data_IF_080952236568
#
_entry.id   IF_080952236568
#
_cell.length_a   1.000
_cell.length_b   1.000
_cell.length_c   1.000
_cell.angle_alpha   90.00
_cell.angle_beta   90.00
_cell.angle_gamma   90.00
#
_symmetry.space_group_name_H-M   'P 1'
#
loop_
_entity.id
_entity.type
_entity.pdbx_description
1 polymer ?
#
# COMPACT_ATOMS: atom_id res chain seq x y z
N UNK A 1 -1.12 28.61 19.04
CA UNK A 1 -0.74 27.19 18.99
C UNK A 1 0.37 26.42 19.51
N UNK A 2 0.35 25.31 20.33
CA UNK A 2 1.66 25.30 21.62
C UNK A 2 2.58 23.91 20.04
N UNK A 3 2.22 23.51 19.29
CA UNK A 3 3.13 23.02 18.92
C UNK A 3 4.93 23.64 17.97
N UNK A 4 5.19 22.55 18.32
CA UNK A 4 6.91 23.15 17.23
C UNK A 4 7.01 22.21 16.34
N UNK A 5 8.01 22.76 15.26
CA UNK A 5 8.40 22.06 14.09
C UNK A 5 9.25 20.94 14.46
N UNK A 6 8.64 20.31 13.80
CA UNK A 6 8.89 18.50 13.55
C UNK A 6 8.82 18.05 12.28
N UNK A 7 9.64 17.86 11.24
CA UNK A 7 10.01 17.72 9.74
C UNK A 7 9.32 16.43 9.76
N UNK A 8 9.64 15.27 10.60
CA UNK A 8 8.78 14.00 10.52
C UNK A 8 7.60 13.92 10.63
N UNK A 9 6.92 14.71 11.65
CA UNK A 9 5.22 14.48 12.23
C UNK A 9 5.01 15.18 10.68
N UNK A 10 5.69 16.09 10.25
CA UNK A 10 4.96 17.27 9.04
C UNK A 10 4.67 15.90 7.88
N UNK A 11 6.07 15.17 7.52
CA UNK A 11 6.18 14.21 6.58
C UNK A 11 5.03 13.12 6.71
N UNK A 12 4.68 12.22 7.67
CA UNK A 12 4.07 11.63 8.21
C UNK A 12 2.56 11.97 8.30
N UNK A 13 1.98 12.83 8.78
CA UNK A 13 1.27 13.93 8.11
C UNK A 13 0.82 14.09 6.95
N UNK A 14 1.66 14.45 6.00
CA UNK A 14 1.39 14.02 4.34
C UNK A 14 1.13 13.00 3.76
N UNK A 15 1.96 12.05 4.25
CA UNK A 15 1.80 10.92 3.82
C UNK A 15 0.18 9.98 4.47
N UNK A 16 0.08 10.34 5.33
CA UNK A 16 -1.39 9.98 5.83
C UNK A 16 -2.87 10.78 5.25
N UNK A 17 -2.32 12.21 4.90
CA UNK A 17 -3.35 12.97 4.27
C UNK A 17 -3.25 12.74 2.70
N UNK A 18 -2.51 11.93 1.82
CA UNK A 18 -2.69 11.65 0.59
C UNK A 18 -3.82 10.46 0.40
N UNK A 19 -3.91 9.72 1.34
CA UNK A 19 -5.09 8.75 1.60
C UNK A 19 -5.78 9.30 2.58
N UNK A 20 -6.54 10.82 2.34
CA UNK A 20 -7.72 11.27 3.29
C UNK A 20 -8.79 11.84 1.77
N UNK A 21 -9.89 12.06 2.73
CA UNK A 21 -11.33 12.88 1.71
C UNK A 21 -10.27 14.00 1.12
N UNK A 22 -9.96 15.13 1.93
CA UNK A 22 -9.49 16.16 1.47
C UNK A 22 -7.63 16.29 1.49
N UNK A 23 -6.94 16.58 0.77
CA UNK A 23 -5.87 16.71 1.33
C UNK A 23 -5.17 18.15 1.13
N UNK A 24 -5.50 18.72 2.71
CA UNK A 24 -5.19 20.33 2.87
C UNK A 24 -4.15 20.55 3.29
N UNK A 25 -2.78 21.22 3.25
CA UNK A 25 -2.00 21.61 4.10
C UNK A 25 -2.10 22.85 4.81
N UNK A 26 -2.28 22.82 6.21
CA UNK A 26 -3.04 23.83 6.79
C UNK A 26 -1.83 24.24 8.03
N UNK A 27 -1.76 25.60 8.40
CA UNK A 27 -0.83 26.70 9.35
C UNK A 27 -1.80 28.03 9.90
N UNK A 28 -1.43 28.09 11.31
CA UNK A 28 -1.30 28.99 11.63
C UNK A 28 -0.74 30.05 10.92
N UNK A 29 -1.15 31.50 10.80
CA UNK A 29 -0.50 32.62 10.14
C UNK A 29 1.32 32.55 11.15
N UNK A 30 1.90 32.08 11.50
CA UNK A 30 3.33 32.40 11.18
C UNK A 30 4.40 31.86 10.80
N UNK A 31 5.59 32.89 10.66
CA UNK A 31 6.80 32.32 9.62
C UNK A 31 7.85 31.29 10.04
N UNK A 32 7.42 30.59 11.15
CA UNK A 32 8.34 30.05 11.67
C UNK A 32 7.99 28.43 11.44
N UNK A 33 6.41 28.12 10.88
CA UNK A 33 5.47 27.22 10.84
C UNK A 33 5.16 26.41 9.81
N UNK A 34 5.19 27.04 8.66
CA UNK A 34 5.08 26.83 7.09
C UNK A 34 4.82 25.23 6.53
N UNK A 35 3.94 25.08 5.92
CA UNK A 35 3.64 23.63 5.59
C UNK A 35 3.97 23.06 4.25
N UNK A 36 4.62 24.26 3.45
CA UNK A 36 4.54 24.12 2.08
C UNK A 36 6.13 23.40 1.99
N UNK A 37 6.18 22.31 0.81
CA UNK A 37 6.97 20.99 0.93
C UNK A 37 8.60 21.56 0.70
N UNK A 38 8.42 23.07 0.13
CA UNK A 38 9.84 23.95 -0.10
C UNK A 38 10.76 24.11 1.67
N UNK A 39 10.04 24.34 2.31
CA UNK A 39 10.48 24.82 3.56
C UNK A 39 11.00 23.91 4.26
N UNK A 40 10.98 22.79 3.50
CA UNK A 40 11.35 21.14 4.69
C UNK A 40 13.20 20.91 4.30
N UNK A 41 13.64 20.23 4.91
CA UNK A 41 14.94 19.53 4.51
C UNK A 41 14.69 18.79 3.35
N UNK A 42 15.74 18.69 2.06
CA UNK A 42 15.44 18.16 1.10
C UNK A 42 15.14 16.74 1.36
N UNK A 43 15.74 15.99 2.44
CA UNK A 43 15.44 14.56 2.46
C UNK A 43 13.68 14.16 2.83
N UNK A 44 13.02 15.21 3.68
CA UNK A 44 11.85 15.35 3.85
C UNK A 44 10.98 16.35 2.53
N UNK A 45 11.39 17.05 2.10
CA UNK A 45 10.57 17.44 0.73
C UNK A 45 10.63 16.28 -0.36
N UNK A 46 11.91 15.98 -0.81
CA UNK A 46 11.46 14.64 -1.80
C UNK A 46 10.61 13.63 -1.29
N UNK A 47 10.08 13.21 -0.21
CA UNK A 47 9.55 12.58 0.36
C UNK A 47 8.23 12.92 0.12
N UNK A 48 7.79 13.97 0.75
CA UNK A 48 6.67 15.08 0.43
C UNK A 48 6.16 15.17 -0.64
N UNK A 49 7.45 15.24 -1.77
CA UNK A 49 6.85 15.90 -3.21
C UNK A 49 6.46 14.75 -3.81
N UNK A 50 7.18 13.21 -3.24
CA UNK A 50 6.32 11.67 -3.93
C UNK A 50 5.09 11.89 -3.43
N UNK A 51 4.83 11.80 -2.63
CA UNK A 51 3.56 11.39 -1.72
C UNK A 51 2.46 12.57 -2.52
N UNK A 52 2.19 13.70 -2.83
CA UNK A 52 1.83 14.64 -3.24
C UNK A 52 1.57 14.28 -5.21
N UNK A 53 2.45 14.30 -5.54
CA UNK A 53 2.38 13.70 -6.86
C UNK A 53 1.63 12.24 -7.03
N UNK A 54 1.54 11.16 -6.09
CA UNK A 54 1.06 10.00 -5.85
C UNK A 54 -0.59 10.36 -5.75
N UNK A 55 -0.82 11.55 -4.89
CA UNK A 55 -2.34 12.09 -4.67
C UNK A 55 -2.86 12.82 -5.76
N UNK A 56 -2.13 13.14 -6.47
CA UNK A 56 -1.96 14.00 -8.44
C UNK A 56 -2.51 12.63 -9.15
N UNK A 57 -2.08 11.18 -8.84
CA UNK A 57 -1.92 10.19 -9.95
C UNK A 57 -3.15 9.68 -9.51
N UNK A 58 -3.81 9.50 -8.26
CA UNK A 58 -4.89 8.71 -8.04
C UNK A 58 -6.16 9.50 -7.93
N UNK A 59 -6.23 10.38 -9.16
CA UNK A 59 -7.66 11.28 -9.24
C UNK A 59 -8.75 10.60 -9.78
N UNK A 60 -8.61 9.38 -10.66
CA UNK A 60 -9.49 8.31 -11.06
C UNK A 60 -10.04 7.85 -9.95
N UNK A 61 -9.17 7.25 -9.55
CA UNK A 61 -9.75 6.58 -7.74
C UNK A 61 -10.83 7.15 -6.99
N UNK A 62 -9.99 8.39 -6.93
CA UNK A 62 -10.57 9.49 -6.07
C UNK A 62 -12.04 9.84 -6.27
N UNK A 63 -12.49 10.33 -7.81
CA UNK A 63 -12.91 11.01 -8.02
C UNK A 63 -14.55 9.88 -8.61
N UNK A 64 -13.80 8.44 -8.64
CA UNK A 64 -14.47 7.30 -8.27
C UNK A 64 -15.04 7.02 -6.95
N UNK A 65 -14.65 7.38 -5.68
CA UNK A 65 -14.70 7.09 -4.76
C UNK A 65 -15.84 8.56 -4.43
N UNK A 66 -15.56 9.52 -4.74
CA UNK A 66 -17.01 10.43 -4.79
C UNK A 66 -17.90 10.65 -5.39
N UNK A 67 -18.06 9.98 -6.56
CA UNK A 67 -19.12 9.72 -7.09
C UNK A 67 -20.36 8.41 -6.25
N UNK A 68 -19.24 7.40 -6.03
CA UNK A 68 -19.91 6.06 -4.78
C UNK A 68 -20.23 7.42 -3.68
N UNK A 69 -19.57 8.06 -3.07
CA UNK A 69 -20.14 8.88 -1.93
C UNK A 69 -21.42 9.35 -2.13
N UNK A 70 -21.73 10.26 -3.01
CA UNK A 70 -22.55 11.04 -3.56
C UNK A 70 -23.80 9.94 -3.74
N UNK A 71 -23.74 9.39 -4.69
CA UNK A 71 -24.75 8.60 -5.43
C UNK A 71 -25.24 7.07 -4.60
N UNK A 72 -24.27 6.70 -3.62
CA UNK A 72 -24.35 5.15 -2.88
C UNK A 72 -24.29 5.12 -1.46
N UNK A 73 -23.76 6.69 -1.09
CA UNK A 73 -23.30 6.85 0.18
C UNK A 73 -22.13 5.99 0.67
N UNK A 74 -21.58 5.70 -0.17
CA UNK A 74 -20.22 4.28 0.17
C UNK A 74 -18.59 5.68 0.50
N UNK A 75 -18.47 5.59 1.82
CA UNK A 75 -17.42 6.81 2.13
C UNK A 75 -15.75 6.06 1.33
N UNK A 76 -15.17 6.92 1.05
CA UNK A 76 -13.41 7.06 0.64
C UNK A 76 -12.83 6.06 1.42
N UNK A 77 -13.43 6.85 2.88
CA UNK A 77 -13.02 5.76 4.23
C UNK A 77 -13.75 5.07 5.01
N UNK A 78 -13.82 3.95 4.77
CA UNK A 78 -14.48 3.32 5.73
C UNK A 78 -13.38 2.05 7.25
N UNK A 79 -13.95 1.96 8.16
CA UNK A 79 -13.24 1.14 9.12
C UNK A 79 -13.29 -0.06 8.61
N UNK A 80 -12.31 -0.99 9.31
CA UNK A 80 -12.64 -2.46 8.78
C UNK A 80 -13.63 -3.15 9.10
N UNK A 81 -14.14 -2.80 10.18
CA UNK A 81 -15.32 -3.52 10.68
C UNK A 81 -16.25 -3.89 9.84
N UNK A 82 -16.57 -2.65 8.76
CA UNK A 82 -17.80 -2.68 7.37
C UNK A 82 -17.49 -3.52 6.47
N UNK A 83 -16.13 -4.36 6.43
CA UNK A 83 -16.01 -5.32 5.40
C UNK A 83 -16.22 -6.50 6.57
N UNK A 84 -15.27 -6.35 7.64
CA UNK A 84 -15.00 -7.80 8.28
C UNK A 84 -15.89 -7.74 9.88
N UNK A 85 -17.54 -7.30 10.04
CA UNK A 85 -18.15 -7.35 10.80
C UNK A 85 -17.90 -8.25 12.10
N UNK A 86 -17.81 -9.30 11.46
CA UNK A 86 -18.18 -10.80 12.37
C UNK A 86 -16.38 -11.12 12.97
N UNK A 87 -15.90 -10.05 12.60
CA UNK A 87 -14.01 -10.76 13.05
C UNK A 87 -13.76 -9.36 13.79
N UNK A 88 -13.46 -10.00 15.13
CA UNK A 88 -13.51 -9.18 16.27
C UNK A 88 -11.71 -8.24 16.02
N UNK A 89 -10.77 -8.23 15.51
CA UNK A 89 -9.79 -7.57 15.18
C UNK A 89 -9.62 -6.43 14.62
N UNK A 90 -10.96 -6.52 13.82
CA UNK A 90 -11.35 -5.32 13.03
C UNK A 90 -11.95 -4.09 13.66
N UNK A 91 -12.64 -4.46 15.01
CA UNK A 91 -12.22 -3.44 16.17
C UNK A 91 -11.33 -2.86 17.11
N UNK A 92 -10.71 -3.81 16.92
CA UNK A 92 -9.07 -3.42 17.64
C UNK A 92 -8.28 -3.01 17.75
N UNK A 93 -7.56 -3.13 15.72
CA UNK A 93 -6.61 -2.56 14.94
C UNK A 93 -7.34 -1.10 14.48
N UNK A 94 -7.34 -0.04 15.41
CA UNK A 94 -8.20 1.26 15.12
C UNK A 94 -7.05 2.45 14.15
N UNK A 95 -5.77 1.77 13.97
CA UNK A 95 -4.87 2.63 13.27
C UNK A 95 -4.85 2.24 12.01
N UNK A 96 -5.94 1.22 11.13
CA UNK A 96 -6.15 1.17 9.92
C UNK A 96 -7.31 1.28 9.35
N UNK A 97 -7.34 1.80 8.00
CA UNK A 97 -9.03 1.65 7.46
C UNK A 97 -8.72 1.08 5.69
N UNK A 98 -9.51 0.83 4.95
CA UNK A 98 -10.20 0.73 3.80
C UNK A 98 -9.95 2.28 2.98
N UNK A 99 -9.60 2.39 2.36
CA UNK A 99 -9.42 3.28 1.24
C UNK A 99 -9.88 2.76 0.02
N UNK A 100 -11.07 3.78 -0.30
CA UNK A 100 -11.95 2.90 -1.18
C UNK A 100 -12.31 1.54 -1.31
N UNK A 101 -12.35 0.62 -2.27
CA UNK A 101 -12.52 -0.64 -2.30
C UNK A 101 -11.48 -1.46 -2.89
N UNK A 102 -10.32 -0.82 -2.93
CA UNK A 102 -9.16 -1.87 -2.97
C UNK A 102 -8.24 -1.71 -2.28
N UNK A 103 -7.78 -0.31 -1.57
CA UNK A 103 -6.78 -0.81 -0.83
C UNK A 103 -6.89 -0.26 0.76
N UNK A 104 -5.72 -0.76 2.02
CA UNK A 104 -5.92 -0.86 3.23
C UNK A 104 -4.40 0.06 3.33
N UNK A 105 -4.85 1.07 4.34
CA UNK A 105 -3.64 1.56 5.37
C UNK A 105 -3.41 1.82 6.48
N UNK A 106 -2.05 1.65 7.18
CA UNK A 106 -2.05 1.91 8.04
C UNK A 106 -0.81 2.91 8.14
N UNK A 107 -1.26 4.18 8.87
CA UNK A 107 -0.69 5.41 9.40
C UNK A 107 0.26 5.06 10.33
N UNK A 108 1.86 5.51 10.13
CA UNK A 108 2.41 5.79 11.27
C UNK A 108 2.25 6.97 12.07
N UNK A 109 1.96 6.70 13.41
CA UNK A 109 1.73 7.41 13.94
C UNK A 109 1.97 7.81 15.34
N UNK A 110 3.13 7.42 15.32
CA UNK A 110 4.35 7.03 16.38
C UNK A 110 5.61 7.80 15.69
N UNK A 111 6.74 8.17 16.75
CA UNK A 111 7.96 8.67 16.37
C UNK A 111 8.92 7.56 16.05
N UNK A 112 9.77 7.87 15.15
CA UNK A 112 10.87 6.69 14.85
C UNK A 112 11.58 6.54 16.13
N UNK A 113 12.11 5.29 15.70
CA UNK A 113 13.21 4.44 16.38
C UNK A 113 14.59 5.50 16.06
N UNK A 114 15.13 5.51 17.64
CA UNK A 114 16.25 6.64 17.17
C UNK A 114 17.29 5.45 16.67
N UNK A 115 17.38 4.47 16.92
CA UNK A 115 18.64 3.31 16.37
C UNK A 115 18.02 2.62 15.31
N UNK A 116 17.21 2.52 14.57
CA UNK A 116 16.91 1.75 13.39
C UNK A 116 16.50 3.17 12.09
N UNK A 117 16.03 4.33 12.69
CA UNK A 117 15.38 5.47 12.15
C UNK A 117 14.11 5.04 11.09
N UNK A 118 13.43 3.92 11.81
CA UNK A 118 11.98 3.83 10.92
C UNK A 118 10.91 4.15 11.90
N UNK A 119 9.83 4.31 11.41
CA UNK A 119 8.37 4.40 12.01
C UNK A 119 7.68 3.04 12.14
N UNK A 120 6.70 2.58 12.99
CA UNK A 120 6.50 1.17 12.60
C UNK A 120 4.69 1.69 13.28
N UNK A 121 4.39 0.19 12.89
CA UNK A 121 2.55 0.39 12.91
C UNK A 121 2.41 -1.17 13.14
N UNK A 122 1.31 -1.73 14.04
CA UNK A 122 0.64 -2.93 14.27
C UNK A 122 -0.26 -2.77 13.63
N UNK A 123 -0.54 -3.78 12.02
CA UNK A 123 -1.85 -4.11 10.85
C UNK A 123 -1.87 -5.77 11.26
N UNK A 124 -3.04 -5.53 11.57
CA UNK A 124 -4.09 -7.01 10.97
C UNK A 124 -3.97 -7.10 9.63
N UNK A 125 -3.82 -8.22 9.11
CA UNK A 125 -4.47 -8.56 8.00
C UNK A 125 -5.12 -9.37 7.61
N UNK A 126 -6.57 -9.35 7.45
CA UNK A 126 -7.60 -9.95 7.03
C UNK A 126 -7.31 -10.93 5.97
N UNK A 127 -8.64 -12.01 6.13
CA UNK A 127 -8.32 -13.07 5.21
C UNK A 127 -8.03 -12.82 3.56
N UNK A 128 -7.18 -13.42 3.06
CA UNK A 128 -6.26 -13.62 2.06
C UNK A 128 -4.99 -12.72 1.57
N UNK A 129 -4.47 -12.30 0.40
CA UNK A 129 -3.29 -12.00 0.65
C UNK A 129 -3.75 -10.41 0.33
N UNK A 130 -2.23 -9.82 0.91
CA UNK A 130 -1.82 -8.26 0.87
C UNK A 130 -0.85 -8.02 0.28
N UNK A 131 -1.24 -6.86 -0.79
CA UNK A 131 0.93 -6.87 -1.26
C UNK A 131 0.63 -5.24 -0.89
N UNK A 132 1.97 -4.98 -0.73
CA UNK A 132 2.38 -3.16 -0.41
C UNK A 132 2.74 -2.79 -1.67
N UNK A 133 1.55 -1.88 -1.77
CA UNK A 133 1.71 -0.60 -3.08
C UNK A 133 3.05 -0.55 -3.40
N UNK A 134 4.04 -0.21 -2.44
CA UNK A 134 5.70 0.44 -2.51
C UNK A 134 6.39 -0.34 -2.82
N UNK A 135 6.20 -1.82 -2.52
CA UNK A 135 7.94 -2.29 -2.47
C UNK A 135 7.24 -4.30 -3.61
N UNK A 136 6.22 -4.35 -4.00
CA UNK A 136 5.60 -5.75 -4.14
C UNK A 136 5.60 -6.64 -3.37
N UNK A 137 5.95 -6.25 -1.78
CA UNK A 137 5.71 -7.21 -1.40
C UNK A 137 4.44 -7.56 -0.66
N UNK A 138 4.44 -9.51 -0.82
CA UNK A 138 3.04 -10.04 -0.59
C UNK A 138 2.93 -10.40 1.00
N UNK A 139 1.96 -10.46 1.46
CA UNK A 139 1.71 -10.90 3.09
C UNK A 139 0.18 -11.91 3.19
N UNK A 140 0.36 -13.15 3.52
CA UNK A 140 0.03 -13.85 4.11
C UNK A 140 -0.90 -13.31 5.00
N UNK A 141 -2.62 -12.72 5.07
CA UNK A 141 -3.33 -12.59 6.26
C UNK A 141 -3.83 -13.84 6.78
N UNK A 142 -5.11 -13.84 7.40
CA UNK A 142 -5.85 -14.71 8.07
C UNK A 142 -6.38 -15.70 6.92
N UNK A 143 -6.56 -17.06 7.52
CA UNK A 143 -7.18 -18.37 6.58
C UNK A 143 -8.71 -18.61 7.14
N UNK A 144 -9.10 -19.14 5.92
CA UNK A 144 -11.09 -19.33 5.96
C UNK A 144 -11.14 -20.33 6.77
N UNK A 145 -10.98 -21.32 7.22
CA UNK A 145 -10.73 -22.35 8.06
C UNK A 145 -10.05 -22.16 9.52
N UNK A 146 -11.02 -21.49 10.39
CA UNK A 146 -10.31 -21.65 11.70
C UNK A 146 -9.31 -22.79 12.53
N UNK A 147 -8.51 -23.22 11.03
CA UNK A 147 -7.29 -23.65 12.48
C UNK A 147 -6.18 -22.57 12.54
N UNK A 148 -6.38 -22.51 13.78
CA UNK A 148 -5.65 -21.60 14.41
C UNK A 148 -3.95 -22.03 12.96
N UNK A 149 -3.23 -20.93 12.83
CA UNK A 149 -1.90 -20.55 12.38
C UNK A 149 -1.48 -21.35 13.61
N UNK A 150 -0.93 -22.51 13.58
CA UNK A 150 -0.52 -22.77 14.94
C UNK A 150 0.92 -22.29 15.45
N UNK A 151 0.10 -21.49 16.25
CA UNK A 151 1.44 -20.07 16.92
C UNK A 151 2.25 -19.38 15.80
N UNK A 152 2.28 -18.63 15.47
CA UNK A 152 3.42 -17.86 15.53
C UNK A 152 3.71 -17.80 17.37
N UNK A 153 4.52 -18.82 17.57
CA UNK A 153 5.52 -18.91 18.62
C UNK A 153 6.62 -18.25 17.84
N UNK A 154 6.33 -16.59 18.34
CA UNK A 154 7.36 -15.59 18.81
C UNK A 154 6.36 -14.58 18.28
N UNK A 155 5.79 -13.70 19.22
CA UNK A 155 6.36 -12.32 19.35
C UNK A 155 5.22 -11.69 20.59
N UNK A 156 5.36 -11.23 21.27
CA UNK A 156 4.70 -10.99 22.66
C UNK A 156 3.90 -10.01 22.23
N UNK A 157 2.58 -10.30 22.96
CA UNK A 157 1.13 -9.19 23.06
C UNK A 157 0.56 -10.33 22.83
N UNK A 158 -0.27 -11.48 23.71
CA UNK A 158 -1.62 -11.55 23.57
C UNK A 158 -2.60 -11.13 22.10
N UNK A 159 -2.66 -12.43 21.85
CA UNK A 159 -3.75 -12.30 20.00
C UNK A 159 -4.42 -13.75 20.94
N UNK A 160 -5.73 -13.46 21.03
CA UNK A 160 -7.04 -14.79 20.99
C UNK A 160 -7.30 -14.76 19.41
N UNK A 161 -7.87 -16.05 18.95
CA UNK A 161 -8.60 -16.54 17.37
C UNK A 161 -7.32 -16.13 16.16
N UNK A 162 -6.22 -16.67 16.41
CA UNK A 162 -5.75 -16.93 14.88
C UNK A 162 -5.62 -15.86 13.61
N UNK A 163 -5.62 -15.10 14.29
CA UNK A 163 -5.48 -13.72 13.34
C UNK A 163 -4.03 -13.39 13.10
N UNK A 164 -3.79 -12.79 11.70
CA UNK A 164 -2.86 -12.31 10.95
C UNK A 164 -2.31 -11.14 11.65
N UNK A 165 -1.40 -10.90 12.04
CA UNK A 165 -0.74 -9.59 12.20
C UNK A 165 0.66 -9.09 12.30
N UNK A 166 1.02 -7.83 11.53
CA UNK A 166 2.52 -8.04 11.31
C UNK A 166 2.68 -6.23 11.88
N UNK A 167 3.72 -5.98 13.13
CA UNK A 167 4.38 -4.93 13.10
C UNK A 167 5.20 -4.33 11.98
N UNK A 168 4.52 -3.81 11.21
CA UNK A 168 5.43 -2.78 9.91
C UNK A 168 6.19 -2.12 9.88
N UNK A 169 7.27 -2.39 9.56
CA UNK A 169 8.87 -0.83 10.02
C UNK A 169 8.81 -0.27 8.67
N UNK A 170 9.01 1.04 9.03
CA UNK A 170 9.21 1.69 7.56
C UNK A 170 9.86 2.79 7.75
N UNK A 171 11.14 3.16 6.70
CA UNK A 171 11.65 4.28 6.64
C UNK A 171 11.13 5.33 6.69
N UNK A 172 11.16 6.93 6.33
CA UNK A 172 10.61 8.14 5.90
C UNK A 172 10.30 7.88 4.44
N UNK A 173 10.69 7.36 3.85
CA UNK A 173 10.08 7.31 2.57
C UNK A 173 8.77 6.60 2.08
N UNK A 174 7.67 5.75 3.60
CA UNK A 174 7.10 5.35 3.05
C UNK A 174 6.11 4.85 4.40
N UNK A 175 4.41 4.78 3.99
CA UNK A 175 3.84 4.16 4.95
C UNK A 175 3.48 2.77 4.56
N UNK A 176 2.61 1.99 5.22
CA UNK A 176 2.53 0.76 4.57
C UNK A 176 0.99 1.34 4.12
N UNK A 177 0.40 1.00 2.50
CA UNK A 177 -0.82 0.66 1.96
C UNK A 177 -0.41 -0.51 1.56
N UNK A 178 -1.45 -1.69 1.22
CA UNK A 178 -1.57 -3.08 1.35
C UNK A 178 -3.00 -2.72 0.45
N UNK A 179 -2.92 -3.19 -0.81
CA UNK A 179 -3.72 -3.65 -2.05
C UNK A 179 -4.27 -5.19 -1.68
N UNK A 180 -5.48 -5.65 -1.76
CA UNK A 180 -5.51 -6.88 -1.60
C UNK A 180 -5.35 -7.61 -3.15
N UNK A 181 -4.62 -8.72 -3.05
CA UNK A 181 -4.15 -9.51 -4.33
C UNK A 181 -5.35 -9.19 -5.55
N UNK A 182 -4.76 -9.05 -6.32
CA UNK A 182 -6.13 -8.74 -7.53
C UNK A 182 -6.61 -7.27 -7.83
N UNK A 183 -6.55 -6.45 -6.79
CA UNK A 183 -7.16 -4.87 -6.86
C UNK A 183 -6.41 -4.36 -7.95
N UNK A 184 -7.21 -4.05 -8.41
CA UNK A 184 -7.37 -2.49 -9.56
C UNK A 184 -7.32 -1.40 -9.51
N UNK A 185 -5.98 -0.44 -9.07
CA UNK A 185 -6.22 0.95 -9.30
C UNK A 185 -5.89 1.64 -10.22
N UNK A 186 -6.69 2.85 -10.75
CA UNK A 186 -6.72 3.51 -11.83
C UNK A 186 -5.77 4.87 -11.74
N UNK A 187 -4.97 5.34 -11.98
CA UNK A 187 -4.49 6.33 -11.88
C UNK A 187 -4.02 7.33 -13.42
N UNK A 188 -3.59 8.46 -13.06
CA UNK A 188 -3.53 9.06 -14.44
C UNK A 188 -1.58 8.95 -14.25
N UNK A 189 -1.43 9.03 -15.53
CA UNK A 189 0.49 9.11 -16.06
C UNK A 189 0.64 10.72 -15.26
N UNK A 190 0.19 11.51 -15.71
CA UNK A 190 0.71 12.66 -15.73
C UNK A 190 0.02 13.41 -14.28
N UNK A 191 0.82 13.29 -12.90
CA UNK A 191 -0.21 13.99 -12.04
C UNK A 191 -0.19 15.54 -11.78
N UNK A 192 0.29 16.21 -13.16
CA UNK A 192 0.02 17.73 -13.86
C UNK A 192 -0.74 18.00 -14.37
N UNK A 193 -1.28 16.97 -15.24
CA UNK A 193 -2.43 17.12 -16.17
C UNK A 193 -4.00 18.17 -15.51
N UNK A 194 -3.98 18.77 -16.70
CA UNK A 194 -5.29 19.65 -16.01
C UNK A 194 -6.74 18.88 -15.75
N UNK A 195 -6.73 19.18 -14.73
CA UNK A 195 -7.91 18.27 -14.16
C UNK A 195 -9.70 18.30 -14.72
N UNK A 196 -9.47 20.15 -14.98
CA UNK A 196 -10.78 19.92 -15.95
C UNK A 196 -10.98 19.23 -17.43
N UNK A 197 -9.99 18.51 -17.88
CA UNK A 197 -9.92 17.40 -19.29
C UNK A 197 -9.82 16.19 -18.56
N UNK A 198 -10.89 14.84 -19.07
CA UNK A 198 -10.71 13.69 -18.43
C UNK A 198 -9.42 13.24 -19.36
N UNK A 199 -8.47 12.69 -18.87
CA UNK A 199 -7.08 12.02 -19.68
C UNK A 199 -7.48 11.72 -20.80
N UNK A 200 -6.43 11.18 -21.83
CA UNK A 200 -6.53 10.30 -22.96
C UNK A 200 -5.75 9.10 -22.47
N UNK A 201 -5.25 8.78 -21.12
CA UNK A 201 -4.52 7.54 -21.20
C UNK A 201 -4.76 7.65 -19.73
N UNK A 202 -5.04 6.30 -19.36
CA UNK A 202 -5.31 6.02 -17.64
C UNK A 202 -4.07 4.56 -17.85
N UNK A 203 -3.34 4.98 -16.20
CA UNK A 203 -2.55 3.40 -15.88
C UNK A 203 -3.25 2.77 -15.07
N UNK A 204 -3.82 1.86 -15.30
CA UNK A 204 -4.56 0.80 -14.47
C UNK A 204 -3.85 -0.03 -13.79
N UNK A 205 -3.07 0.07 -12.67
CA UNK A 205 -2.29 -0.36 -11.66
C UNK A 205 -2.64 -1.99 -11.24
N UNK A 206 -2.47 -3.65 -11.56
CA UNK A 206 -2.88 -3.98 -11.10
C UNK A 206 -1.98 -4.65 -9.62
N UNK A 207 -2.73 -5.08 -8.71
CA UNK A 207 -1.36 -5.66 -8.20
C UNK A 207 -1.54 -7.39 -7.31
N UNK A 208 -0.77 -7.77 -7.92
CA UNK A 208 -1.09 -9.73 -8.45
C UNK A 208 -2.31 -10.06 -9.47
N UNK A 209 -1.88 -11.33 -9.59
CA UNK A 209 -3.23 -11.57 -10.99
C UNK A 209 -4.07 -12.41 -10.01
N UNK A 210 -4.51 -12.07 -9.19
CA UNK A 210 -5.75 -12.69 -8.67
C UNK A 210 -7.09 -12.59 -9.35
N UNK A 211 -8.21 -12.78 -9.80
CA UNK A 211 -9.67 -12.27 -10.27
C UNK A 211 -10.05 -11.65 -9.66
N UNK A 212 -10.84 -10.36 -10.05
CA UNK A 212 -11.29 -8.68 -9.77
C UNK A 212 -11.58 -7.91 -11.02
N UNK A 213 -12.75 -7.06 -10.57
CA UNK A 213 -13.70 -6.50 -11.28
C UNK A 213 -13.42 -4.51 -10.43
N UNK A 214 -13.34 -3.76 -11.17
CA UNK A 214 -13.16 -2.39 -10.61
C UNK A 214 -14.04 -2.01 -11.45
N UNK A 215 -15.23 -0.84 -11.04
CA UNK A 215 -15.84 0.28 -11.93
C UNK A 215 -15.53 1.83 -11.62
N UNK A 216 -14.38 2.15 -12.61
CA UNK A 216 -14.11 3.60 -12.66
C UNK A 216 -14.95 4.83 -12.66
N UNK A 217 -15.48 5.15 -12.48
CA UNK A 217 -16.42 7.04 -12.98
C UNK A 217 -15.84 7.94 -12.91
N UNK A 218 -16.03 8.49 -14.26
CA UNK A 218 -15.48 9.81 -14.38
C UNK A 218 -16.64 11.04 -14.59
N UNK A 219 -16.42 11.94 -14.26
CA UNK A 219 -17.25 12.90 -14.30
C UNK A 219 -17.08 14.28 -15.27
N UNK A 220 -17.80 15.21 -16.30
CA UNK A 220 -17.61 16.37 -16.43
C UNK A 220 -18.85 17.15 -15.93
N UNK A 221 -19.00 18.02 -15.33
CA UNK A 221 -19.88 18.68 -14.81
C UNK A 221 -21.28 17.71 -13.93
N UNK A 222 -22.27 17.57 -14.76
CA UNK A 222 -23.20 16.54 -14.22
C UNK A 222 -23.31 15.15 -15.30
N UNK A 223 -22.72 15.39 -16.03
CA UNK A 223 -22.09 13.71 -16.69
C UNK A 223 -21.72 13.21 -16.32
N UNK A 224 -22.29 11.79 -16.28
CA UNK A 224 -21.14 10.70 -15.71
C UNK A 224 -20.64 9.58 -16.73
N UNK A 225 -19.85 8.81 -16.62
CA UNK A 225 -19.51 7.98 -17.48
C UNK A 225 -18.72 7.26 -16.91
N UNK A 226 -19.05 5.50 -17.19
CA UNK A 226 -18.37 4.01 -16.06
C UNK A 226 -17.38 3.59 -17.24
N UNK A 227 -16.51 3.17 -16.61
CA UNK A 227 -15.42 2.05 -17.30
C UNK A 227 -15.34 1.04 -16.31
N UNK A 228 -15.90 -0.43 -16.54
CA UNK A 228 -15.62 -1.44 -16.14
C UNK A 228 -14.91 -1.83 -15.94
N UNK A 229 -13.44 -2.72 -15.57
CA UNK A 229 -12.34 -2.82 -15.88
C UNK A 229 -12.50 -4.50 -15.19
N UNK A 230 -12.22 -5.39 -15.60
CA UNK A 230 -11.99 -6.73 -15.02
C UNK A 230 -10.99 -7.19 -15.93
N UNK A 231 -10.60 -8.13 -14.49
CA UNK A 231 -9.12 -9.04 -15.25
C UNK A 231 -9.33 -10.45 -13.87
N UNK A 232 -9.91 -11.81 -15.24
CA UNK A 232 -10.32 -12.85 -14.89
C UNK A 232 -9.86 -14.36 -15.83
N UNK A 233 -8.59 -14.79 -14.74
CA UNK A 233 -8.41 -16.12 -15.85
C UNK A 233 -7.20 -15.38 -16.90
N UNK A 234 -6.53 -14.45 -16.65
CA UNK A 234 -5.88 -13.99 -17.36
C UNK A 234 -6.40 -13.20 -18.76
N UNK A 235 -7.81 -12.98 -18.55
CA UNK A 235 -8.70 -11.87 -19.71
C UNK A 235 -9.00 -10.66 -19.27
N UNK A 236 -7.88 -9.48 -19.63
CA UNK A 236 -8.16 -7.95 -19.45
C UNK A 236 -9.35 -7.77 -20.48
N UNK A 237 -10.03 -6.39 -19.97
CA UNK A 237 -10.77 -6.38 -20.50
C UNK A 237 -11.46 -4.91 -19.81
N UNK A 238 -11.60 -4.04 -21.01
CA UNK A 238 -12.36 -2.41 -20.30
C UNK A 238 -13.84 -2.59 -21.00
N UNK A 239 -14.67 -2.04 -20.50
CA UNK A 239 -16.24 -2.00 -21.11
C UNK A 239 -16.44 -0.43 -20.70
N UNK A 240 -16.65 0.29 -21.44
CA UNK A 240 -17.35 2.02 -21.42
C UNK A 240 -18.93 2.22 -21.67
N UNK A 241 -19.22 2.63 -20.62
CA UNK A 241 -20.81 3.37 -20.62
C UNK A 241 -20.70 4.53 -20.54
N UNK A 242 -20.51 5.41 -21.66
CA UNK A 242 -20.75 7.11 -21.65
C UNK A 242 -21.71 7.24 -22.54
N UNK A 243 -23.16 7.52 -22.32
CA UNK A 243 -23.90 8.10 -22.62
C UNK A 243 -23.80 9.85 -22.77
N UNK A 244 -22.70 10.14 -22.49
CA UNK A 244 -22.78 11.99 -22.87
C UNK A 244 -21.66 11.93 -23.76
N UNK A 245 -20.40 10.67 -24.12
CA UNK A 245 -19.49 11.51 -24.92
C UNK A 245 -18.20 11.49 -24.13
N UNK A 246 -17.94 11.85 -22.71
CA UNK A 246 -17.14 12.51 -22.09
C UNK A 246 -15.69 12.01 -22.02
N UNK A 247 -15.98 10.81 -22.32
CA UNK A 247 -14.44 10.04 -22.19
C UNK A 247 -14.09 9.88 -23.69
N UNK A 248 -12.66 10.18 -24.32
CA UNK A 248 -12.28 10.16 -25.34
C UNK A 248 -11.95 8.73 -25.81
N UNK A 249 -12.44 8.60 -27.19
CA UNK A 249 -13.08 7.68 -28.17
C UNK A 249 -11.74 6.94 -28.11
N UNK A 250 -10.44 7.32 -28.24
CA UNK A 250 -9.37 6.91 -28.08
C UNK A 250 -8.37 6.20 -27.02
N UNK A 251 -8.79 6.91 -25.95
CA UNK A 251 -8.98 6.54 -24.25
C UNK A 251 -8.11 4.92 -24.52
N UNK A 252 -6.62 5.00 -23.75
CA UNK A 252 -5.76 3.77 -23.52
C UNK A 252 -6.32 3.77 -22.08
N UNK A 253 -6.02 2.51 -22.13
CA UNK A 253 -5.88 1.81 -20.57
C UNK A 253 -4.69 1.37 -20.47
N UNK A 254 -3.50 1.80 -19.78
CA UNK A 254 -2.44 0.61 -19.78
C UNK A 254 -2.18 0.14 -18.63
N UNK A 255 -2.69 -1.11 -18.44
CA UNK A 255 -2.18 -2.06 -17.73
C UNK A 255 -0.73 -1.96 -17.25
N UNK A 256 -0.86 -2.12 -15.83
CA UNK A 256 1.00 -1.88 -15.20
C UNK A 256 0.87 -3.18 -14.32
N UNK A 257 1.43 -4.16 -14.60
CA UNK A 257 1.77 -5.29 -13.65
C UNK A 257 2.12 -5.43 -12.21
N UNK A 258 2.08 -5.66 -11.22
CA UNK A 258 2.91 -5.61 -10.05
C UNK A 258 2.81 -7.12 -9.49
N UNK A 259 3.99 -7.46 -9.27
CA UNK A 259 4.20 -8.95 -9.30
C UNK A 259 3.80 -9.62 -10.25
N UNK A 260 3.25 -9.89 -11.00
CA UNK A 260 3.43 -10.74 -12.48
C UNK A 260 3.70 -10.28 -13.64
N UNK A 261 3.83 -10.58 -15.04
CA UNK A 261 3.82 -10.08 -16.45
C UNK A 261 2.45 -10.84 -17.11
N UNK A 262 2.56 -10.30 -17.89
CA UNK A 262 1.52 -9.98 -18.91
C UNK A 262 1.98 -10.58 -20.61
N UNK A 263 2.07 -11.63 -21.05
CA UNK A 263 2.80 -12.21 -22.09
C UNK A 263 4.26 -11.77 -22.30
N UNK A 264 5.28 -12.27 -20.68
CA UNK A 264 6.41 -11.87 -20.65
C UNK A 264 6.82 -10.43 -20.43
N UNK A 265 5.92 -9.31 -20.78
CA UNK A 265 5.73 -8.13 -20.58
C UNK A 265 5.28 -7.77 -19.02
N UNK A 266 5.59 -6.26 -18.77
CA UNK A 266 4.95 -5.85 -17.52
C UNK A 266 3.90 -4.89 -17.71
N UNK A 267 3.56 -4.66 -19.02
CA UNK A 267 2.30 -3.55 -19.42
C UNK A 267 1.69 -4.39 -20.70
N UNK A 268 0.70 -4.31 -20.60
CA UNK A 268 -0.69 -4.23 -21.41
C UNK A 268 -1.64 -2.99 -21.79
N UNK A 269 -1.91 -2.53 -23.68
CA UNK A 269 -2.52 -1.42 -23.38
C UNK A 269 -3.54 -1.89 -24.11
N UNK A 270 -5.25 -1.46 -23.70
CA UNK A 270 -6.69 -1.92 -24.62
C UNK A 270 -7.21 -0.02 -24.96
N UNK A 271 -7.46 -0.20 -25.44
CA UNK A 271 -8.15 1.10 -26.46
C UNK A 271 -9.65 1.13 -26.10
N UNK A 272 -10.28 1.96 -25.47
CA UNK A 272 -11.94 1.98 -25.68
C UNK A 272 -12.06 1.01 -24.77
N UNK A 273 -13.54 0.49 -25.39
CA UNK A 273 -14.02 -1.10 -25.28
C UNK A 273 -13.47 -2.21 -25.76
N UNK A 274 -12.63 -2.73 -25.29
CA UNK A 274 -11.74 -3.84 -25.67
C UNK A 274 -11.84 -4.96 -24.47
N UNK A 275 -10.95 -6.16 -25.07
CA UNK A 275 -10.54 -7.47 -24.21
C UNK A 275 -9.54 -8.01 -25.19
N UNK A 276 -8.65 -8.70 -24.06
CA UNK A 276 -7.27 -9.39 -24.15
C UNK A 276 -7.51 -10.21 -23.45
N UNK A 277 -7.21 -11.52 -24.07
CA UNK A 277 -6.38 -12.70 -23.09
C UNK A 277 -4.66 -12.67 -23.34
N UNK A 278 -4.27 -12.82 -21.98
CA UNK A 278 -2.80 -13.04 -22.35
C UNK A 278 -2.54 -14.34 -21.38
N UNK A 279 -1.60 -14.87 -21.23
CA UNK A 279 0.06 -15.87 -20.50
C UNK A 279 -0.01 -14.62 -19.32
N UNK A 280 -0.36 -14.99 -18.30
CA UNK A 280 -0.11 -14.41 -16.74
C UNK A 280 1.21 -15.74 -16.42
N UNK A 281 2.46 -14.40 -15.94
CA UNK A 281 3.15 -15.29 -14.81
C UNK A 281 3.40 -14.70 -13.72
N UNK A 282 3.73 -15.37 -12.54
CA UNK A 282 3.78 -14.70 -11.32
C UNK A 282 5.29 -14.61 -11.13
N UNK A 283 5.93 -13.46 -10.43
CA UNK A 283 6.64 -13.06 -10.15
C UNK A 283 7.40 -13.51 -8.60
N UNK A 284 8.46 -14.77 -8.74
CA UNK A 284 8.59 -15.65 -8.04
C UNK A 284 9.74 -14.54 -6.91
N UNK A 285 10.41 -13.02 -7.52
CA UNK A 285 11.33 -12.40 -6.68
C UNK A 285 11.00 -11.46 -4.98
N UNK A 286 10.04 -12.56 -4.44
CA UNK A 286 9.54 -11.86 -3.13
C UNK A 286 10.10 -12.15 -2.16
N UNK A 287 11.19 -13.03 -1.80
CA UNK A 287 11.95 -13.29 -0.67
C UNK A 287 13.30 -12.65 -1.29
N UNK A 288 13.84 -11.64 -2.03
CA UNK A 288 14.58 -10.75 -3.21
C UNK A 288 14.01 -9.44 -2.29
N UNK A 289 12.80 -9.20 -2.53
CA UNK A 289 11.91 -7.90 -2.13
C UNK A 289 12.25 -8.07 -0.39
N UNK A 290 12.00 -8.77 0.08
CA UNK A 290 11.98 -8.84 1.36
C UNK A 290 13.24 -9.01 2.24
N UNK A 291 14.22 -8.93 1.36
CA UNK A 291 16.08 -8.71 1.46
C UNK A 291 16.38 -7.31 1.72
N UNK A 292 15.77 -6.98 0.22
CA UNK A 292 16.20 -5.84 -0.20
C UNK A 292 15.47 -4.44 0.93
N UNK A 293 14.49 -4.77 1.40
CA UNK A 293 13.44 -4.07 1.98
C UNK A 293 14.48 -4.10 3.62
N UNK A 294 15.12 -5.35 3.49
CA UNK A 294 15.57 -5.03 5.15
C UNK A 294 16.96 -4.98 5.28
N UNK A 295 17.82 -4.86 4.08
CA UNK A 295 19.05 -4.14 4.14
C UNK A 295 19.11 -2.76 3.97
N UNK A 296 17.71 -2.38 3.06
CA UNK A 296 17.42 -0.82 3.20
C UNK A 296 17.17 -0.22 4.61
N UNK A 297 16.47 -1.14 5.25
CA UNK A 297 16.01 -0.75 7.17
C UNK A 297 17.48 -0.69 7.25
N UNK A 298 18.48 -1.75 7.55
CA UNK A 298 19.75 -1.91 8.19
C UNK A 298 21.11 -0.64 7.81
N UNK A 299 20.87 -0.46 6.88
CA UNK A 299 21.58 0.78 6.27
C UNK A 299 21.39 1.95 6.80
N UNK A 300 19.95 2.07 7.18
CA UNK A 300 19.63 3.14 8.31
C UNK A 300 20.02 3.47 9.36
N UNK A 301 19.81 2.04 9.85
CA UNK A 301 19.55 2.33 11.72
C UNK A 301 21.13 2.43 11.99
N UNK A 302 21.33 3.28 13.00
CA UNK A 302 22.52 3.68 13.35
C UNK A 302 23.01 2.27 14.74
N UNK A 303 23.50 1.00 14.04
CA UNK A 303 24.19 0.10 14.79
C UNK A 303 25.35 -0.20 14.34
N UNK A 304 26.20 -0.54 14.90
CA UNK A 304 27.33 -1.18 14.71
C UNK A 304 27.37 -1.42 13.52
N UNK A 305 28.68 -1.80 12.23
CA UNK A 305 29.03 -2.44 11.29
C UNK A 305 29.08 -3.94 11.60
N UNK A 306 29.28 -4.63 12.30
CA UNK A 306 29.07 -6.02 13.23
C UNK A 306 28.01 -6.84 13.41
N UNK A 307 27.29 -5.99 13.53
CA UNK A 307 25.59 -6.02 14.45
C UNK A 307 24.80 -6.07 12.92
N UNK A 308 24.93 -5.18 12.02
CA UNK A 308 23.88 -5.51 10.70
C UNK A 308 25.01 -6.77 10.29
N UNK A 309 26.08 -6.64 10.12
CA UNK A 309 26.72 -8.11 8.94
C UNK A 309 25.60 -9.46 9.91
N UNK A 310 26.26 -9.54 11.82
CA UNK A 310 25.16 -10.66 11.89
C UNK A 310 24.10 -10.68 11.41
N UNK A 311 23.15 -10.00 11.81
CA UNK A 311 21.85 -9.93 11.13
C UNK A 311 21.87 -10.88 10.10
N UNK A 312 22.22 -10.26 8.55
CA UNK A 312 22.17 -10.56 7.30
C UNK A 312 22.91 -11.82 7.25
N UNK A 313 24.05 -11.84 7.96
CA UNK A 313 24.54 -13.79 7.79
C UNK A 313 23.70 -14.69 8.28
N UNK A 314 22.53 -14.00 9.28
CA UNK A 314 21.88 -14.71 9.83
C UNK A 314 20.51 -14.98 9.14
N UNK A 315 20.54 -14.29 7.83
CA UNK A 315 19.20 -14.51 6.90
C UNK A 315 20.00 -14.85 5.51
N UNK A 316 21.18 -14.76 5.18
CA UNK A 316 21.64 -15.65 4.26
C UNK A 316 22.04 -17.28 4.10
N UNK A 317 21.91 -17.42 5.21
CA UNK A 317 22.07 -18.79 6.08
C UNK A 317 20.58 -19.81 5.70
N UNK A 318 21.01 -20.51 4.05
CA UNK A 318 19.74 -21.39 3.77
C UNK A 318 19.24 -22.27 4.43
N UNK A 319 19.88 -22.42 6.02
CA UNK A 319 19.37 -23.83 6.68
C UNK A 319 18.74 -23.12 7.97
N UNK A 320 18.44 -21.79 7.75
CA UNK A 320 17.61 -21.01 8.88
C UNK A 320 16.06 -21.31 8.37
N UNK A 321 15.16 -21.73 9.38
CA UNK A 321 13.92 -21.64 9.32
C UNK A 321 13.32 -20.12 9.82
N UNK A 322 11.94 -20.11 8.84
CA UNK A 322 11.37 -18.90 9.64
C UNK A 322 11.31 -18.21 11.49
N UNK A 323 11.15 -19.77 11.96
CA UNK A 323 11.01 -19.79 12.95
C UNK A 323 11.97 -19.47 13.83
N UNK A 324 13.27 -20.02 13.49
CA UNK A 324 14.82 -19.63 14.09
C UNK A 324 15.01 -18.24 13.36
N UNK A 325 14.65 -17.54 12.12
CA UNK A 325 14.61 -15.91 12.48
C UNK A 325 13.94 -15.55 13.41
N UNK A 326 12.77 -15.58 13.58
CA UNK A 326 11.92 -14.90 14.78
C UNK A 326 12.87 -14.89 16.09
N UNK A 327 13.11 -16.19 16.37
CA UNK A 327 13.92 -16.49 17.40
C UNK A 327 15.06 -15.44 17.80
N UNK A 328 15.74 -15.69 16.50
CA UNK A 328 17.29 -14.80 16.46
C UNK A 328 16.63 -13.54 16.60
N UNK A 329 15.58 -12.65 16.09
CA UNK A 329 14.81 -11.43 16.49
C UNK A 329 14.59 -11.31 17.97
N UNK A 330 14.08 -11.87 18.68
CA UNK A 330 14.15 -11.71 20.19
C UNK A 330 15.15 -11.35 21.32
N UNK A 331 16.26 -11.81 20.45
CA UNK A 331 17.54 -12.16 20.90
C UNK A 331 18.33 -10.48 20.51
N UNK A 332 17.88 -9.57 19.65
CA UNK A 332 17.87 -8.34 19.84
C UNK A 332 17.31 -7.03 20.48
N UNK A 333 18.66 -6.24 21.04
CA UNK A 333 17.99 -5.67 22.21
C UNK A 333 16.86 -4.52 21.66
N UNK A 334 16.43 -3.92 20.56
CA UNK A 334 15.84 -2.85 19.82
C UNK A 334 14.80 -3.19 19.51
N UNK A 335 13.73 -3.20 20.06
CA UNK A 335 12.22 -3.48 19.52
C UNK A 335 12.20 -3.20 17.67
N UNK A 336 12.65 -2.30 17.29
CA UNK A 336 12.17 -1.76 16.06
C UNK A 336 12.94 -2.82 15.03
N UNK A 337 13.94 -3.08 15.09
CA UNK A 337 15.17 -4.19 14.64
C UNK A 337 14.46 -5.65 14.97
N UNK A 338 13.93 -5.92 16.11
CA UNK A 338 13.02 -7.25 16.15
C UNK A 338 11.75 -7.07 15.00
N UNK A 339 11.39 -5.99 14.94
CA UNK A 339 10.06 -6.09 13.83
C UNK A 339 10.42 -6.49 12.61
N UNK A 340 11.89 -5.65 11.71
CA UNK A 340 12.06 -5.49 10.95
C UNK A 340 12.48 -7.09 10.33
N UNK A 341 13.04 -8.25 11.24
CA UNK A 341 13.91 -9.22 11.50
C UNK A 341 12.70 -10.15 11.50
N UNK A 342 11.56 -9.80 12.38
CA UNK A 342 10.54 -10.58 12.36
C UNK A 342 9.41 -10.69 10.92
N UNK A 343 9.36 -9.19 10.55
CA UNK A 343 8.81 -9.52 9.34
C UNK A 343 9.01 -9.84 8.12
N UNK A 344 10.38 -9.70 8.10
CA UNK A 344 11.24 -11.23 6.87
C UNK A 344 10.81 -12.08 7.59
N UNK A 345 10.94 -13.04 8.51
CA UNK A 345 10.64 -14.37 8.44
C UNK A 345 9.03 -14.24 8.25
N UNK A 346 8.23 -14.10 8.39
CA UNK A 346 6.60 -13.47 8.34
C UNK A 346 6.50 -13.74 6.67
N UNK A 347 7.55 -13.21 6.21
CA UNK A 347 7.54 -13.35 4.40
C UNK A 347 8.08 -14.10 3.82
N UNK A 348 8.73 -14.92 4.66
CA UNK A 348 10.02 -16.21 4.24
C UNK A 348 9.01 -17.17 4.22
N UNK A 349 7.88 -17.33 4.98
CA UNK A 349 6.89 -18.60 5.40
C UNK A 349 5.76 -18.68 4.94
N UNK A 350 5.43 -17.55 4.21
CA UNK A 350 4.35 -17.29 3.21
C UNK A 350 4.74 -17.91 1.54
N UNK A 351 6.01 -18.37 1.42
CA UNK A 351 6.20 -18.38 0.05
C UNK A 351 7.27 -19.73 0.15
N UNK A 352 7.53 -20.19 1.02
CA UNK A 352 8.01 -22.06 1.18
C UNK A 352 6.99 -23.17 0.82
#
# INVERSE_FOLDING_TARGET
>A
MKGSFDPELALRWVQYGVFSPINRLHSSDNPFSGKEPWKFREDVRQYMDNYLRLRGKLIPYLDSANIMTNLHNRALIEPMYYQYPDNAESYLYKNQYLFGSQLMVAPITTPQNQVSNTGTVDVWLPEGQWMDIFNDIIYQGDETDNQPLASSTILVGQYKSGATTVKMSRTLANIPVLAKVGAIVPMVADPMQQIDELPSEIEVHVYGNANNAYTMYEHVGHAIAKTEITIIDGRFKTVVDDPNNIVPSDRQYRFKSHAFTVDGNSELILVGSDEKTVIVQDDNRQAERARQQLITQLQGAEIAYEEKRNILDKIDNQQVTPLKLATYAQTLHDESLQAMVVEYAMILQSHH
#
